data_IF_211392726748
#
_entry.id   IF_211392726748
#
_cell.length_a   1.000
_cell.length_b   1.000
_cell.length_c   1.000
_cell.angle_alpha   90.00
_cell.angle_beta   90.00
_cell.angle_gamma   90.00
#
_symmetry.space_group_name_H-M   'P 1'
#
loop_
_entity.id
_entity.type
_entity.pdbx_description
1 polymer ?
#
# COMPACT_ATOMS: atom_id res chain seq x y z
N UNK A 1 -18.09 -4.35 -1.56
CA UNK A 1 -17.65 -3.53 -0.91
C UNK A 1 -16.45 -3.07 -1.97
N UNK A 2 -15.14 -1.95 -1.35
CA UNK A 2 -14.42 -2.28 -2.17
C UNK A 2 -13.53 -1.95 -0.93
N UNK A 3 -12.02 -2.63 -0.99
CA UNK A 3 -10.72 -2.45 -0.09
C UNK A 3 -9.82 -2.78 -1.01
N UNK A 4 -9.37 -0.97 -0.32
CA UNK A 4 -8.04 -1.03 -0.83
C UNK A 4 -6.45 -0.15 -0.04
N UNK A 5 -6.38 -1.45 1.16
CA UNK A 5 -5.25 -1.46 1.70
C UNK A 5 -5.40 -3.36 2.15
N UNK A 6 -4.68 -4.12 1.85
CA UNK A 6 -4.67 -5.35 1.96
C UNK A 6 -3.51 -5.81 2.26
N UNK A 7 -3.13 -7.24 2.77
CA UNK A 7 -2.17 -7.99 2.89
C UNK A 7 -1.49 -9.34 2.44
N UNK A 8 -0.69 -9.80 1.85
CA UNK A 8 -0.77 -11.20 1.39
C UNK A 8 0.60 -12.02 2.18
N UNK A 9 1.18 -13.07 1.71
CA UNK A 9 2.01 -13.60 1.98
C UNK A 9 3.28 -12.80 1.66
N UNK A 10 2.99 -12.06 0.73
CA UNK A 10 4.67 -10.63 0.41
C UNK A 10 5.35 -9.93 1.56
N UNK A 11 4.01 -9.74 2.45
CA UNK A 11 4.61 -9.17 3.78
C UNK A 11 3.69 -10.16 5.12
N UNK A 12 3.50 -9.44 6.19
CA UNK A 12 2.62 -10.39 6.98
C UNK A 12 1.11 -10.78 6.85
N UNK A 13 0.22 -10.25 5.79
CA UNK A 13 -0.82 -11.17 5.55
C UNK A 13 -0.49 -12.89 5.60
N UNK A 14 -1.84 -13.90 5.56
CA UNK A 14 -1.98 -15.06 6.03
C UNK A 14 -2.35 -15.61 4.68
N UNK A 15 -2.33 -15.52 3.33
CA UNK A 15 -3.14 -15.49 2.41
C UNK A 15 -1.59 -15.15 1.05
N UNK A 16 -1.94 -16.03 -0.07
CA UNK A 16 -1.52 -15.72 -0.87
C UNK A 16 -2.23 -14.82 -1.84
N UNK A 17 -1.91 -13.88 -3.05
CA UNK A 17 -3.04 -13.35 -3.88
C UNK A 17 -3.89 -14.02 -4.59
N UNK A 18 -3.70 -15.19 -5.07
CA UNK A 18 -4.48 -15.79 -5.50
C UNK A 18 -5.99 -16.80 -4.44
N UNK A 19 -5.39 -16.69 -3.25
CA UNK A 19 -6.73 -17.19 -2.27
C UNK A 19 -7.42 -15.72 -1.51
N UNK A 20 -5.99 -14.92 -1.37
CA UNK A 20 -6.96 -13.78 -0.85
C UNK A 20 -7.89 -12.91 -1.71
N UNK A 21 -7.87 -12.92 -3.18
CA UNK A 21 -9.00 -12.44 -4.22
C UNK A 21 -10.34 -13.02 -4.30
N UNK A 22 -9.42 -14.70 -4.03
CA UNK A 22 -10.69 -15.13 -4.29
C UNK A 22 -11.86 -15.46 -2.90
N UNK A 23 -11.29 -15.47 -2.09
CA UNK A 23 -12.15 -14.77 -0.59
C UNK A 23 -12.69 -13.82 -0.75
N UNK A 24 -11.78 -12.73 -1.15
CA UNK A 24 -12.55 -11.37 -1.19
C UNK A 24 -14.15 -11.32 -2.15
N UNK A 25 -13.73 -12.03 -3.07
CA UNK A 25 -15.07 -11.98 -4.22
C UNK A 25 -16.34 -12.76 -3.48
N UNK A 26 -15.68 -14.02 -3.00
CA UNK A 26 -16.92 -14.83 -2.18
C UNK A 26 -17.22 -14.17 -0.59
N UNK A 27 -16.94 -12.94 -0.42
CA UNK A 27 -17.47 -12.22 0.80
C UNK A 27 -18.20 -11.22 -0.29
N UNK A 28 -18.58 -10.86 -1.30
CA UNK A 28 -18.89 -10.20 -1.71
C UNK A 28 -18.38 -8.36 -2.06
N UNK A 29 -17.20 -8.53 -2.38
CA UNK A 29 -16.28 -7.31 -2.60
C UNK A 29 -16.37 -7.01 -4.34
N UNK A 30 -16.10 -5.79 -4.80
CA UNK A 30 -16.07 -5.81 -5.97
C UNK A 30 -15.26 -5.33 -6.70
N UNK A 31 -13.72 -4.89 -5.31
CA UNK A 31 -12.66 -4.25 -5.80
C UNK A 31 -11.85 -4.73 -4.71
N UNK A 32 -10.78 -4.84 -5.05
CA UNK A 32 -9.21 -5.25 -3.75
C UNK A 32 -7.81 -4.47 -4.04
N UNK A 33 -7.77 -4.03 -3.44
CA UNK A 33 -6.24 -3.33 -3.34
C UNK A 33 -5.09 -4.31 -2.79
N UNK A 34 -3.85 -4.99 -3.24
CA UNK A 34 -2.71 -5.35 -2.68
C UNK A 34 -1.53 -4.68 -1.93
N UNK A 35 -1.60 -4.63 -1.29
CA UNK A 35 -0.76 -3.33 -0.93
C UNK A 35 0.18 -3.95 0.54
N UNK A 36 0.73 -4.73 0.06
CA UNK A 36 2.06 -5.42 0.87
C UNK A 36 3.12 -4.79 1.57
N UNK A 37 3.66 -4.81 2.91
CA UNK A 37 4.56 -3.51 3.34
C UNK A 37 5.91 -3.95 2.56
N UNK A 38 6.36 -2.77 2.31
CA UNK A 38 7.70 -2.70 1.87
C UNK A 38 8.46 -1.34 2.58
N UNK A 39 9.58 -1.51 2.17
CA UNK A 39 11.02 -0.58 2.44
C UNK A 39 12.14 -0.51 1.49
N UNK A 40 13.24 -0.25 1.54
CA UNK A 40 13.82 0.51 1.07
C UNK A 40 15.18 -0.93 0.28
N UNK A 41 14.31 -2.20 1.31
CA UNK A 41 15.54 -3.56 0.44
C UNK A 41 14.70 -4.22 0.22
N UNK A 42 13.48 -3.99 0.29
CA UNK A 42 12.10 -5.09 -0.47
C UNK A 42 11.35 -5.05 -1.32
N UNK A 43 11.51 -3.30 -1.60
CA UNK A 43 10.33 -2.62 -2.83
C UNK A 43 10.54 -3.23 -4.25
N UNK A 44 11.26 -3.59 -4.74
CA UNK A 44 11.51 -3.82 -6.14
C UNK A 44 10.83 -5.78 -6.13
N UNK A 45 11.28 -6.30 -4.98
CA UNK A 45 10.74 -7.63 -5.38
C UNK A 45 9.41 -7.75 -5.44
N UNK A 46 8.64 -7.13 -4.15
CA UNK A 46 7.60 -7.22 -3.87
C UNK A 46 6.72 -6.68 -4.98
N UNK A 47 7.15 -5.39 -5.87
CA UNK A 47 6.43 -4.71 -7.06
C UNK A 47 6.71 -5.47 -8.02
N UNK A 48 7.82 -6.04 -8.59
CA UNK A 48 7.66 -7.98 -9.41
C UNK A 48 6.82 -8.46 -9.28
N UNK A 49 6.74 -8.99 -8.15
CA UNK A 49 5.74 -10.19 -7.63
C UNK A 49 4.18 -9.74 -7.79
N UNK A 50 3.95 -8.64 -7.20
CA UNK A 50 2.08 -8.05 -7.27
C UNK A 50 2.30 -8.12 -8.72
N UNK A 51 2.81 -7.17 -9.40
CA UNK A 51 2.52 -6.58 -10.82
C UNK A 51 2.45 -7.82 -11.85
N UNK A 52 3.12 -9.43 -11.36
CA UNK A 52 3.32 -10.69 -12.27
C UNK A 52 2.09 -11.29 -11.98
N UNK A 53 1.61 -11.24 -10.54
CA UNK A 53 0.06 -11.75 -10.27
C UNK A 53 -0.88 -11.07 -10.88
N UNK A 54 -0.86 -10.00 -10.75
CA UNK A 54 -2.15 -9.27 -11.52
C UNK A 54 -2.08 -9.20 -13.36
N UNK A 55 -0.74 -9.28 -13.83
CA UNK A 55 -0.65 -9.13 -15.27
C UNK A 55 -1.18 -10.96 -15.88
N UNK A 56 -0.49 -11.91 -15.51
CA UNK A 56 -1.05 -13.45 -15.30
C UNK A 56 -2.41 -14.04 -15.36
N UNK A 57 -3.46 -13.17 -14.01
CA UNK A 57 -4.50 -13.22 -13.92
C UNK A 57 -5.25 -12.07 -14.33
N UNK A 58 -5.03 -11.69 -15.11
CA UNK A 58 -5.85 -10.48 -16.26
C UNK A 58 -6.59 -11.16 -16.64
N UNK A 59 -7.98 -10.89 -16.09
CA UNK A 59 -9.54 -11.32 -17.11
C UNK A 59 -9.81 -12.65 -16.57
N UNK A 60 -8.80 -13.69 -15.45
CA UNK A 60 -9.46 -14.24 -14.26
C UNK A 60 -9.65 -14.09 -13.51
N UNK A 61 -9.01 -13.48 -12.67
CA UNK A 61 -10.18 -12.90 -11.79
C UNK A 61 -11.49 -12.16 -11.45
N UNK A 62 -12.30 -12.27 -10.72
CA UNK A 62 -13.99 -12.71 -9.94
C UNK A 62 -13.85 -10.71 -10.14
N UNK A 63 -12.78 -10.41 -9.34
CA UNK A 63 -12.67 -8.52 -9.59
C UNK A 63 -11.87 -8.08 -9.67
N UNK A 64 -11.76 -6.97 -9.97
CA UNK A 64 -10.50 -6.09 -10.09
C UNK A 64 -9.40 -6.11 -9.31
N UNK A 65 -7.78 -6.53 -9.49
CA UNK A 65 -6.93 -6.29 -8.49
C UNK A 65 -6.56 -5.05 -9.04
N UNK A 66 -6.05 -4.23 -7.67
CA UNK A 66 -5.31 -3.06 -7.61
C UNK A 66 -3.61 -3.34 -7.27
N UNK A 67 -2.75 -3.54 -7.80
CA UNK A 67 -1.67 -3.64 -7.41
C UNK A 67 -0.72 -2.71 -6.60
N UNK A 68 -0.74 -2.93 -5.48
CA UNK A 68 -0.21 -1.57 -4.49
C UNK A 68 1.26 -1.82 -3.45
N UNK A 69 1.98 -1.07 -3.07
CA UNK A 69 2.55 -1.82 -2.10
C UNK A 69 2.46 -0.55 -0.43
N UNK A 70 2.54 -0.99 0.80
CA UNK A 70 2.76 -0.13 1.75
C UNK A 70 3.70 0.11 2.12
N UNK A 71 4.18 1.35 2.29
CA UNK A 71 5.57 1.72 2.66
C UNK A 71 5.65 2.05 4.55
N UNK A 72 6.76 0.98 4.97
CA UNK A 72 6.14 1.53 6.38
C UNK A 72 7.80 1.30 6.81
N UNK A 73 7.62 1.88 8.20
CA UNK A 73 8.31 2.51 8.91
C UNK A 73 9.88 2.85 8.44
N UNK A 74 9.80 3.36 6.81
CA UNK A 74 10.37 4.25 6.40
C UNK A 74 10.85 5.66 6.88
N UNK A 75 12.01 6.02 6.89
CA UNK A 75 12.58 7.26 7.06
C UNK A 75 11.82 8.18 6.50
N UNK A 76 10.92 9.35 7.02
CA UNK A 76 10.12 10.49 6.58
C UNK A 76 11.43 11.53 5.33
N UNK A 77 12.64 11.42 4.92
CA UNK A 77 13.48 11.64 4.43
C UNK A 77 13.89 11.39 2.85
N UNK A 78 13.19 9.69 3.24
CA UNK A 78 13.19 8.79 1.73
C UNK A 78 12.05 8.79 1.07
N UNK A 79 10.80 8.97 1.93
CA UNK A 79 9.67 8.99 1.61
C UNK A 79 9.23 9.28 0.01
N UNK A 80 9.33 10.46 -0.23
CA UNK A 80 9.05 10.96 -1.49
C UNK A 80 9.83 10.12 -2.91
N UNK A 81 11.24 10.37 -2.35
CA UNK A 81 12.21 9.32 -3.15
C UNK A 81 11.47 7.95 -3.81
N UNK A 82 10.95 6.80 -2.56
CA UNK A 82 10.69 5.77 -2.68
C UNK A 82 9.23 5.78 -3.46
N UNK A 83 8.42 6.80 -2.82
CA UNK A 83 7.18 6.84 -3.71
C UNK A 83 7.11 6.90 -5.56
N UNK A 84 8.10 8.17 -5.64
CA UNK A 84 8.50 7.90 -6.85
C UNK A 84 9.35 6.93 -7.78
N UNK A 85 10.33 6.05 -6.62
CA UNK A 85 10.69 4.86 -7.39
C UNK A 85 9.72 4.11 -7.53
N UNK A 86 9.05 3.53 -6.88
CA UNK A 86 8.24 2.67 -7.06
C UNK A 86 7.16 2.78 -8.16
N UNK A 87 6.85 3.99 -8.50
CA UNK A 87 6.16 4.69 -9.51
C UNK A 87 6.49 4.30 -10.81
N UNK A 88 7.85 4.49 -10.88
CA UNK A 88 8.74 4.10 -12.01
C UNK A 88 8.66 2.44 -12.31
N UNK A 89 8.29 2.02 -11.32
CA UNK A 89 8.17 0.03 -11.58
C UNK A 89 6.72 -0.09 -12.33
N UNK A 90 5.76 0.83 -12.19
CA UNK A 90 4.37 0.35 -12.47
C UNK A 90 2.97 0.49 -11.63
N UNK A 91 3.81 0.66 -10.46
CA UNK A 91 2.68 1.23 -9.31
C UNK A 91 2.24 1.94 -9.01
N UNK A 92 1.33 2.45 -9.27
CA UNK A 92 0.29 3.77 -8.93
C UNK A 92 -0.09 3.79 -7.75
N UNK A 93 -0.58 3.13 -6.67
CA UNK A 93 -1.03 2.98 -5.48
C UNK A 93 0.08 2.61 -4.57
N UNK A 94 0.90 3.81 -4.03
CA UNK A 94 1.10 3.67 -2.41
C UNK A 94 0.92 3.81 -2.04
N UNK A 95 0.64 3.40 -1.10
CA UNK A 95 0.39 3.63 0.81
C UNK A 95 1.45 3.79 1.52
N UNK A 96 1.33 4.65 2.39
CA UNK A 96 2.17 4.43 3.66
C UNK A 96 1.53 4.81 4.73
N UNK A 97 2.57 3.91 5.78
CA UNK A 97 2.15 3.71 7.15
C UNK A 97 2.33 4.83 7.93
N UNK A 98 0.48 5.52 8.46
CA UNK A 98 0.84 6.83 9.01
C UNK A 98 1.27 6.64 10.70
N UNK A 99 1.35 7.92 11.50
CA UNK A 99 1.76 7.87 12.49
C UNK A 99 0.47 7.21 13.48
N UNK A 100 0.90 6.33 14.47
CA UNK A 100 -0.41 5.65 15.23
C UNK A 100 0.33 5.48 16.96
N UNK A 101 -0.81 5.40 17.19
CA UNK A 101 -0.26 5.04 18.63
C UNK A 101 -0.02 3.76 19.19
N UNK A 102 -0.12 2.84 18.41
CA UNK A 102 0.07 1.77 18.45
C UNK A 102 1.35 0.79 18.51
N UNK A 103 2.29 1.65 17.46
CA UNK A 103 3.32 1.18 17.48
C UNK A 103 4.78 2.95 17.26
N UNK A 104 5.65 2.99 16.89
CA UNK A 104 6.56 3.82 17.51
C UNK A 104 7.10 4.35 15.78
N UNK A 105 5.96 4.36 14.65
CA UNK A 105 6.34 5.45 13.69
C UNK A 105 6.78 6.74 14.24
N UNK A 106 8.16 7.01 13.17
CA UNK A 106 8.98 8.12 13.35
C UNK A 106 8.09 9.25 13.32
N UNK A 107 7.95 10.85 13.97
CA UNK A 107 7.40 11.81 13.59
C UNK A 107 7.69 13.08 12.38
N UNK A 108 7.12 13.01 11.92
CA UNK A 108 7.11 13.86 10.25
C UNK A 108 6.80 12.50 9.33
N UNK A 109 6.25 11.45 9.22
CA UNK A 109 5.44 10.54 8.45
C UNK A 109 4.71 11.20 7.54
N UNK A 110 3.61 11.61 8.01
CA UNK A 110 2.09 11.93 8.11
C UNK A 110 2.95 12.65 6.82
N UNK A 111 2.71 14.33 7.62
CA UNK A 111 3.78 15.37 6.34
C UNK A 111 4.38 14.86 5.57
N UNK A 112 5.34 13.95 5.27
CA UNK A 112 6.40 13.19 4.35
C UNK A 112 5.54 12.67 3.02
N UNK A 113 4.88 11.94 3.67
CA UNK A 113 3.56 10.82 2.81
C UNK A 113 3.00 11.13 1.90
N UNK A 114 2.11 12.69 2.63
CA UNK A 114 1.34 13.88 1.74
C UNK A 114 1.95 14.60 1.20
N UNK A 115 3.11 15.39 1.07
CA UNK A 115 4.09 15.78 0.40
C UNK A 115 4.88 14.79 -0.81
N UNK A 116 4.95 13.99 -0.31
CA UNK A 116 5.45 12.91 -1.31
C UNK A 116 4.35 11.92 -2.24
N UNK A 117 3.14 12.76 -1.90
CA UNK A 117 2.51 12.39 -2.67
C UNK A 117 1.93 10.80 -3.00
N UNK A 118 1.70 10.41 -1.31
CA UNK A 118 1.02 8.63 -1.74
C UNK A 118 -0.15 8.88 -1.67
N UNK A 119 -0.67 7.70 -2.37
CA UNK A 119 -2.41 7.30 -2.49
C UNK A 119 -2.79 7.27 -1.57
N UNK A 120 -2.90 6.76 -0.26
CA UNK A 120 -3.44 6.72 0.63
C UNK A 120 -2.35 6.58 2.26
N UNK A 121 -2.63 7.13 3.21
CA UNK A 121 -2.34 7.68 4.41
C UNK A 121 -2.59 6.64 5.25
N UNK A 122 -2.53 5.47 5.76
CA UNK A 122 -3.02 4.75 6.62
C UNK A 122 -3.18 4.70 7.68
N UNK A 123 -3.70 4.54 8.55
CA UNK A 123 -4.11 4.34 10.18
C UNK A 123 -3.36 5.68 10.39
N UNK A 124 -3.38 6.71 10.32
CA UNK A 124 -2.68 8.55 10.69
C UNK A 124 -3.17 8.92 11.60
N UNK A 125 -3.55 8.05 12.99
CA UNK A 125 -3.45 8.33 14.55
C UNK A 125 -3.21 9.83 15.29
N UNK A 126 -1.97 10.14 14.98
CA UNK A 126 -1.43 10.94 15.22
C UNK A 126 -1.32 12.03 14.02
N UNK A 127 -2.45 12.52 13.38
CA UNK A 127 -2.63 13.66 12.18
C UNK A 127 -2.93 15.34 12.60
N UNK A 128 -1.91 16.05 12.23
CA UNK A 128 -2.59 17.10 12.28
C UNK A 128 -3.51 18.14 11.96
N UNK A 129 -4.39 18.78 11.91
CA UNK A 129 -5.01 19.80 11.02
C UNK A 129 -4.49 20.21 9.81
N UNK A 130 -3.49 20.87 9.42
CA UNK A 130 -2.83 21.18 8.65
C UNK A 130 -2.39 20.54 7.78
N UNK A 131 -1.75 18.93 8.23
CA UNK A 131 -1.89 17.91 7.45
C UNK A 131 -3.44 17.23 7.13
N UNK A 132 -4.48 16.94 7.61
CA UNK A 132 -5.40 17.05 6.61
C UNK A 132 -5.89 17.83 6.08
N UNK A 133 -5.66 19.06 6.11
CA UNK A 133 -5.99 20.34 5.22
C UNK A 133 -4.87 20.23 3.59
N UNK A 134 -3.91 19.68 4.29
CA UNK A 134 -2.85 19.33 2.74
C UNK A 134 -3.18 18.05 1.95
N UNK A 135 -4.19 17.30 2.91
CA UNK A 135 -4.23 15.96 2.18
C UNK A 135 -5.21 15.81 1.34
N UNK A 136 -6.37 16.81 1.42
CA UNK A 136 -7.86 17.15 1.02
C UNK A 136 -7.67 17.74 -0.73
#
# INVERSE_FOLDING_TARGET
>A
MIDLHTHSLLSDGVLVPSELTRRAANAGYRALAITDHVDASNYETVVAQILSFVSVSRGALEIPVLPGVELTHVPPEIIASLIEKIRTLGISWVVVHGETLAEPVKGGTNRAAILGGASLLAHPGLITEDDVKLAA
#
